data_IF_869275620464
#
_entry.id   IF_869275620464
#
_cell.length_a   1.000
_cell.length_b   1.000
_cell.length_c   1.000
_cell.angle_alpha   90.00
_cell.angle_beta   90.00
_cell.angle_gamma   90.00
#
_symmetry.space_group_name_H-M   'P 1'
#
loop_
_entity.id
_entity.type
_entity.pdbx_description
1 polymer ?
#
# COMPACT_ATOMS: atom_id res chain seq x y z
N UNK A 1 -14.79 3.99 27.01
CA UNK A 1 -12.85 2.96 26.74
C UNK A 1 -13.68 2.37 25.36
N UNK A 2 -12.22 3.38 24.45
CA UNK A 2 -12.76 2.71 23.20
C UNK A 2 -11.68 1.18 22.78
N UNK A 3 -12.26 0.03 23.10
CA UNK A 3 -11.38 -0.80 22.32
C UNK A 3 -10.80 -0.74 20.85
N UNK A 4 -10.12 -0.09 20.53
CA UNK A 4 -9.52 -0.14 19.35
C UNK A 4 -8.73 -1.90 18.89
N UNK A 5 -10.30 -2.22 18.15
CA UNK A 5 -10.11 -3.65 17.21
C UNK A 5 -8.62 -3.53 16.95
N UNK A 6 -7.65 -4.77 17.74
CA UNK A 6 -6.42 -5.06 17.36
C UNK A 6 -6.43 -5.12 15.06
N UNK A 7 -7.06 -5.15 14.92
CA UNK A 7 -7.45 -5.08 13.05
C UNK A 7 -6.91 -3.44 12.90
N UNK A 8 -7.33 -2.61 13.90
CA UNK A 8 -7.23 -1.30 13.63
C UNK A 8 -6.08 -0.61 14.01
N UNK A 9 -5.61 -1.16 14.95
CA UNK A 9 -4.22 -1.21 15.22
C UNK A 9 -2.86 -1.81 14.45
N UNK A 10 -3.23 -2.83 14.18
CA UNK A 10 -1.95 -3.61 12.61
C UNK A 10 -2.60 -2.47 11.30
N UNK A 11 -3.56 -2.67 10.99
CA UNK A 11 -3.94 -1.27 9.83
C UNK A 11 -3.05 -0.51 10.01
N UNK A 12 -2.93 0.81 10.92
CA UNK A 12 -2.21 1.97 11.77
C UNK A 12 -0.73 1.22 11.56
N UNK A 13 -0.04 0.77 12.21
CA UNK A 13 1.54 -0.11 12.11
C UNK A 13 1.30 -0.32 10.69
N UNK A 14 0.80 -0.82 9.90
CA UNK A 14 1.63 -1.46 8.15
C UNK A 14 1.25 0.43 8.02
N UNK A 15 0.48 0.86 7.48
CA UNK A 15 0.50 2.31 7.02
C UNK A 15 1.93 3.36 7.93
N UNK A 16 2.19 3.10 8.90
CA UNK A 16 3.16 3.84 9.33
C UNK A 16 4.84 3.25 8.94
N UNK A 17 4.41 1.68 8.82
CA UNK A 17 5.81 1.00 7.89
C UNK A 17 5.73 1.65 6.85
N UNK A 18 4.65 1.71 5.58
CA UNK A 18 4.59 1.53 4.50
C UNK A 18 5.23 3.07 4.10
N UNK A 19 4.83 3.99 4.95
CA UNK A 19 5.30 5.83 4.81
C UNK A 19 6.66 5.60 4.99
N UNK A 20 7.48 5.02 5.90
CA UNK A 20 8.65 5.25 6.25
C UNK A 20 9.36 4.30 4.72
N UNK A 21 9.02 2.91 4.55
CA UNK A 21 9.41 2.55 3.15
C UNK A 21 9.21 3.31 1.46
N UNK A 22 8.28 4.18 1.62
CA UNK A 22 8.24 5.21 0.68
C UNK A 22 8.91 6.47 0.44
N UNK A 23 9.04 6.52 2.03
CA UNK A 23 10.24 8.08 2.21
C UNK A 23 8.94 9.30 2.20
N UNK A 24 7.72 8.66 2.29
CA UNK A 24 6.53 9.85 2.36
C UNK A 24 5.17 9.24 2.53
N UNK A 25 4.33 10.09 3.60
CA UNK A 25 2.78 10.00 3.63
C UNK A 25 2.30 9.49 2.44
N UNK A 26 1.81 8.01 2.31
CA UNK A 26 0.65 7.58 1.63
C UNK A 26 -0.74 7.52 2.14
N UNK A 27 -1.83 7.21 1.46
CA UNK A 27 -3.09 6.94 1.64
C UNK A 27 -3.58 5.17 1.27
N UNK A 28 -3.75 4.81 2.10
CA UNK A 28 -4.15 3.25 1.76
C UNK A 28 -4.95 3.02 1.86
N UNK A 29 -6.27 2.42 0.90
CA UNK A 29 -7.47 1.95 0.25
C UNK A 29 -7.17 0.29 -0.06
N UNK A 30 -8.60 -0.20 0.60
CA UNK A 30 -8.85 -1.70 0.63
C UNK A 30 -9.82 -1.40 -0.40
N UNK A 31 -9.27 -2.27 -1.53
CA UNK A 31 -10.21 -2.49 -2.80
C UNK A 31 -11.39 -3.66 -2.85
N UNK A 32 -11.04 -4.84 -1.69
CA UNK A 32 -11.43 -5.85 -1.41
C UNK A 32 -10.90 -7.00 -0.48
N UNK A 33 -10.69 -7.91 -0.38
CA UNK A 33 -10.37 -8.88 0.57
C UNK A 33 -9.01 -9.15 0.79
N UNK A 34 -8.15 -8.75 -0.48
CA UNK A 34 -7.08 -9.43 -0.91
C UNK A 34 -6.35 -7.81 -1.83
N UNK A 35 -6.65 -7.02 -2.20
CA UNK A 35 -6.98 -5.84 -3.37
C UNK A 35 -6.58 -4.59 -2.33
N UNK A 36 -5.16 -4.24 -2.66
CA UNK A 36 -5.26 -2.80 -1.80
C UNK A 36 -4.86 -1.82 -3.03
N UNK A 37 -4.64 -0.80 -2.79
CA UNK A 37 -4.61 0.87 -3.29
C UNK A 37 -3.56 1.26 -2.31
N UNK A 38 -2.30 1.95 -2.61
CA UNK A 38 -1.47 3.29 -1.85
C UNK A 38 -1.36 4.13 -2.86
N UNK A 39 -1.64 5.44 -2.66
CA UNK A 39 -1.71 6.25 -3.53
C UNK A 39 -0.70 7.46 -2.94
N UNK A 40 -0.18 8.51 -3.65
CA UNK A 40 0.12 9.72 -3.32
C UNK A 40 0.03 10.16 -3.45
N UNK A 41 -0.68 11.67 -2.81
CA UNK A 41 -0.86 13.49 -3.29
C UNK A 41 -0.43 14.26 -4.75
N UNK A 42 0.57 13.07 -5.16
CA UNK A 42 1.72 14.01 -5.53
C UNK A 42 2.18 12.82 -6.47
N UNK A 43 2.93 13.37 -7.91
CA UNK A 43 3.93 12.36 -8.67
C UNK A 43 5.09 12.28 -8.32
N UNK A 44 5.16 10.68 -8.09
CA UNK A 44 6.39 10.63 -7.13
C UNK A 44 6.57 8.48 -7.62
N UNK A 45 7.04 8.40 -8.63
CA UNK A 45 7.46 7.22 -9.68
C UNK A 45 8.21 6.74 -8.49
N UNK A 46 9.34 7.13 -8.06
CA UNK A 46 10.09 6.67 -6.83
C UNK A 46 10.00 5.93 -6.00
N UNK A 47 8.75 7.07 -4.71
CA UNK A 47 8.05 6.39 -3.86
C UNK A 47 7.17 5.06 -4.57
N UNK A 48 6.55 5.10 -5.60
CA UNK A 48 5.53 4.00 -5.84
C UNK A 48 6.57 2.56 -6.13
N UNK A 49 7.32 3.09 -6.50
CA UNK A 49 8.43 1.91 -6.76
C UNK A 49 8.86 1.01 -5.82
N UNK A 50 9.35 1.69 -4.94
CA UNK A 50 9.75 1.47 -3.35
C UNK A 50 8.62 0.67 -2.46
N UNK A 51 7.46 0.65 -2.73
CA UNK A 51 6.53 0.59 -2.51
C UNK A 51 6.13 -0.63 -3.23
N UNK A 52 6.10 -0.60 -4.41
CA UNK A 52 5.99 -2.05 -5.34
C UNK A 52 7.21 -3.05 -5.11
N UNK A 53 8.08 -2.91 -4.70
CA UNK A 53 9.52 -3.77 -4.69
C UNK A 53 9.36 -4.27 -2.81
N UNK A 54 8.53 -3.67 -2.15
CA UNK A 54 8.30 -4.43 -1.14
C UNK A 54 7.62 -5.81 -0.80
N UNK A 55 6.67 -5.27 -1.60
CA UNK A 55 5.43 -6.09 -1.94
C UNK A 55 5.77 -7.22 -2.95
N UNK A 56 6.88 -6.91 -4.27
CA UNK A 56 6.93 -7.74 -4.71
C UNK A 56 7.50 -9.74 -4.57
N UNK A 57 8.34 -9.76 -3.48
CA UNK A 57 7.90 -11.29 -3.01
C UNK A 57 6.84 -11.85 -2.52
N UNK A 58 5.62 -11.07 -2.30
CA UNK A 58 4.43 -12.03 -1.68
C UNK A 58 3.45 -11.04 -2.54
N UNK A 59 3.04 -10.59 -3.42
CA UNK A 59 2.25 -10.13 -3.95
C UNK A 59 2.31 -9.62 -4.89
N UNK A 60 1.51 -9.49 -6.55
CA UNK A 60 1.61 -8.92 -7.79
C UNK A 60 1.73 -7.57 -7.37
N UNK A 61 2.26 -6.54 -8.09
CA UNK A 61 2.18 -5.47 -8.10
C UNK A 61 2.23 -4.19 -9.22
N UNK A 62 1.31 -2.91 -9.25
CA UNK A 62 1.22 -2.93 -10.32
C UNK A 62 1.41 -1.10 -10.00
N UNK A 63 2.48 -0.01 -10.90
CA UNK A 63 2.53 1.12 -10.41
C UNK A 63 2.05 1.88 -11.81
N UNK A 64 0.88 2.34 -11.42
CA UNK A 64 0.69 4.03 -12.34
C UNK A 64 0.63 4.73 -11.71
N UNK A 65 1.76 5.96 -12.49
CA UNK A 65 2.11 7.77 -12.14
C UNK A 65 1.78 8.50 -13.56
N UNK A 66 0.45 9.16 -12.79
CA UNK A 66 0.36 10.19 -13.49
C UNK A 66 0.16 11.61 -13.17
N UNK A 67 0.66 12.43 -13.90
CA UNK A 67 1.01 13.87 -13.64
C UNK A 67 -0.10 14.81 -12.86
N UNK A 68 -1.24 14.37 -13.35
CA UNK A 68 -2.28 14.96 -12.81
C UNK A 68 -3.09 14.17 -11.97
N UNK A 69 -3.05 13.35 -11.87
CA UNK A 69 -3.87 12.41 -10.84
C UNK A 69 -2.59 11.54 -9.33
N UNK A 70 -1.39 11.90 -9.77
CA UNK A 70 -0.28 11.32 -8.75
C UNK A 70 -0.17 9.79 -9.10
N UNK A 71 0.65 8.96 -7.97
CA UNK A 71 1.31 8.08 -8.02
C UNK A 71 0.39 6.97 -7.46
N UNK A 72 0.36 5.76 -8.08
CA UNK A 72 -1.03 4.58 -7.12
C UNK A 72 -0.05 3.37 -7.44
N UNK A 73 -0.37 2.36 -6.49
CA UNK A 73 0.40 1.34 -6.54
C UNK A 73 -0.86 0.57 -5.93
N UNK A 74 -0.58 -0.46 -7.28
CA UNK A 74 -1.91 -1.79 -6.79
C UNK A 74 -1.08 -2.69 -6.56
N UNK A 75 -2.19 -3.58 -5.09
CA UNK A 75 -1.01 -4.82 -4.75
C UNK A 75 -2.63 -5.72 -4.68
N UNK A 76 -1.98 -6.54 -5.65
CA UNK A 76 -3.25 -7.75 -5.43
C UNK A 76 -2.18 -9.37 -4.95
N UNK A 77 -2.68 -9.70 -3.76
CA UNK A 77 -2.24 -10.64 -3.31
C UNK A 77 -2.82 -12.14 -3.18
N UNK A 78 -1.83 -12.89 -4.44
CA UNK A 78 -2.11 -14.11 -4.85
C UNK A 78 -3.15 -15.08 -3.67
N UNK A 79 -3.99 -16.11 -4.15
CA UNK A 79 -4.88 -16.75 -3.65
C UNK A 79 -3.60 -18.05 -2.71
N UNK A 80 -2.31 -18.02 -3.30
CA UNK A 80 -1.37 -19.25 -2.93
C UNK A 80 -0.55 -18.94 -1.29
N UNK A 81 -0.87 -17.82 -0.76
CA UNK A 81 -0.02 -17.54 -0.06
C UNK A 81 -0.71 -17.98 1.23
N UNK A 82 -1.59 -18.45 1.16
CA UNK A 82 -2.25 -18.69 2.49
C UNK A 82 -2.39 -20.54 2.58
N UNK A 83 -1.04 -20.99 2.45
CA UNK A 83 -1.03 -22.28 3.12
C UNK A 83 -0.15 -22.71 4.23
#
# INVERSE_FOLDING_TARGET
MTTTSTAAAQLASLEAQLNVIAGRPLALTIRGARAFTFSFNEYDPAAGARVARFFAPMAATTVEADAECGTFVYVDVPDTLHA
#
